data_IF_582420084086
#
_entry.id   IF_582420084086
#
_cell.length_a   1.000
_cell.length_b   1.000
_cell.length_c   1.000
_cell.angle_alpha   90.00
_cell.angle_beta   90.00
_cell.angle_gamma   90.00
#
_symmetry.space_group_name_H-M   'P 1'
#
loop_
_entity.id
_entity.type
_entity.pdbx_description
1 polymer ?
#
# COMPACT_ATOMS: atom_id res chain seq x y z
N UNK A 1 -23.42 -24.70 -2.07
CA UNK A 1 -24.32 -24.44 -1.00
C UNK A 1 -25.05 -22.88 -1.47
N UNK A 2 -26.72 -23.35 -1.37
CA UNK A 2 -27.44 -22.01 -1.98
C UNK A 2 -27.32 -20.79 -1.52
N UNK A 3 -26.53 -19.58 -1.90
CA UNK A 3 -26.68 -18.62 -1.56
C UNK A 3 -28.46 -17.65 -1.76
N UNK A 4 -28.36 -17.28 -0.21
CA UNK A 4 -29.81 -16.75 0.16
C UNK A 4 -30.00 -15.10 -0.90
N UNK A 5 -29.20 -15.31 -1.48
CA UNK A 5 -29.46 -14.12 -2.44
C UNK A 5 -29.98 -14.46 -4.19
N UNK A 6 -31.44 -13.76 -4.49
CA UNK A 6 -31.85 -13.91 -5.38
C UNK A 6 -31.04 -14.05 -6.84
N UNK A 7 -30.09 -13.13 -6.85
CA UNK A 7 -29.09 -12.95 -7.74
C UNK A 7 -27.38 -12.84 -7.25
N UNK A 8 -26.86 -13.20 -7.97
CA UNK A 8 -25.20 -12.99 -7.50
C UNK A 8 -25.20 -11.83 -6.72
N UNK A 9 -23.98 -11.38 -5.67
CA UNK A 9 -23.99 -9.89 -5.05
C UNK A 9 -23.56 -8.89 -6.21
N UNK A 10 -23.69 -7.60 -6.54
CA UNK A 10 -22.81 -7.05 -7.11
C UNK A 10 -22.39 -5.95 -6.42
N UNK A 11 -20.87 -5.55 -6.63
CA UNK A 11 -19.68 -4.95 -6.24
C UNK A 11 -19.38 -3.78 -7.51
N UNK A 12 -19.34 -2.48 -7.14
CA UNK A 12 -19.27 -1.56 -8.14
C UNK A 12 -17.84 -0.82 -7.03
N UNK A 13 -16.63 -1.01 -7.86
CA UNK A 13 -15.66 -0.06 -7.25
C UNK A 13 -15.94 0.53 -8.37
N UNK A 14 -15.57 2.35 -7.94
CA UNK A 14 -15.38 3.75 -8.65
C UNK A 14 -14.24 4.53 -7.92
N UNK A 15 -13.25 4.44 -9.14
CA UNK A 15 -11.80 5.34 -8.71
C UNK A 15 -11.31 6.34 -9.64
N UNK A 16 -10.10 6.73 -9.29
CA UNK A 16 -10.09 7.83 -10.12
C UNK A 16 -9.19 7.28 -11.50
N UNK A 17 -8.15 6.56 -11.46
CA UNK A 17 -7.29 6.03 -12.27
C UNK A 17 -7.07 4.79 -12.36
N UNK A 18 -6.31 4.34 -12.89
CA UNK A 18 -5.93 2.64 -13.48
C UNK A 18 -4.79 2.52 -12.35
N UNK A 19 -5.10 1.76 -11.24
CA UNK A 19 -4.51 1.14 -10.33
C UNK A 19 -4.83 1.61 -8.82
N UNK A 20 -6.03 2.20 -8.71
CA UNK A 20 -6.44 2.97 -7.56
C UNK A 20 -7.19 1.71 -6.68
N UNK A 21 -8.02 0.47 -8.20
CA UNK A 21 -8.77 -0.31 -7.31
C UNK A 21 -8.25 -1.84 -6.95
N UNK A 22 -6.72 -1.74 -7.18
CA UNK A 22 -5.97 -2.97 -6.79
C UNK A 22 -5.04 -2.33 -5.62
N UNK A 23 -4.69 -0.88 -5.77
CA UNK A 23 -3.71 -0.50 -4.13
C UNK A 23 -4.99 -0.39 -3.16
N UNK A 24 -6.09 0.00 -3.24
CA UNK A 24 -7.43 0.55 -2.23
C UNK A 24 -7.69 -1.09 -1.48
N UNK A 25 -8.40 -1.49 -2.91
CA UNK A 25 -9.54 -2.55 -2.34
C UNK A 25 -9.02 -3.67 -3.31
N UNK A 26 -7.79 -4.23 -3.67
CA UNK A 26 -7.63 -5.32 -4.46
C UNK A 26 -7.78 -6.83 -4.03
N UNK A 27 -7.21 -6.93 -2.83
CA UNK A 27 -7.69 -7.78 -1.90
C UNK A 27 -9.31 -8.31 -1.83
N UNK A 28 -9.45 -7.14 -1.25
CA UNK A 28 -11.27 -7.24 -1.02
C UNK A 28 -11.93 -7.50 -2.46
N UNK A 29 -11.80 -6.97 -3.13
CA UNK A 29 -12.49 -7.30 -4.51
C UNK A 29 -12.18 -8.86 -5.52
N UNK A 30 -11.06 -9.54 -5.03
CA UNK A 30 -10.66 -10.76 -5.34
C UNK A 30 -11.29 -11.82 -4.35
N UNK A 31 -11.59 -11.46 -3.19
CA UNK A 31 -11.91 -12.26 -1.71
C UNK A 31 -13.96 -12.25 -2.39
N UNK A 32 -14.39 -10.80 -2.80
CA UNK A 32 -15.59 -11.09 -3.12
C UNK A 32 -16.06 -11.60 -4.84
N UNK A 33 -15.57 -12.20 -5.68
CA UNK A 33 -14.84 -12.18 -7.08
C UNK A 33 -15.02 -14.06 -6.99
N UNK A 34 -14.05 -14.12 -5.68
CA UNK A 34 -13.88 -15.82 -5.67
C UNK A 34 -15.27 -16.21 -4.70
N UNK A 35 -15.73 -15.55 -4.44
CA UNK A 35 -16.85 -15.61 -3.35
C UNK A 35 -18.27 -15.76 -4.14
N UNK A 36 -18.18 -15.83 -5.47
CA UNK A 36 -19.20 -15.63 -6.11
C UNK A 36 -19.88 -14.28 -6.65
N UNK A 37 -19.49 -12.96 -6.20
CA UNK A 37 -19.63 -11.92 -6.66
C UNK A 37 -19.19 -11.30 -8.13
N UNK A 38 -20.55 -10.43 -8.24
CA UNK A 38 -20.48 -9.87 -10.04
C UNK A 38 -19.36 -8.51 -9.34
N UNK A 39 -18.36 -8.61 -10.09
CA UNK A 39 -17.40 -7.02 -9.24
C UNK A 39 -17.09 -6.43 -10.61
N UNK A 40 -17.14 -5.04 -10.39
CA UNK A 40 -17.09 -4.56 -11.46
C UNK A 40 -16.19 -3.24 -10.80
N UNK A 41 -15.36 -3.18 -12.05
CA UNK A 41 -14.56 -1.51 -11.94
C UNK A 41 -14.59 -0.42 -12.96
N UNK A 42 -14.90 0.31 -12.45
CA UNK A 42 -14.70 1.76 -12.98
C UNK A 42 -13.56 3.10 -12.77
N UNK A 43 -12.55 3.62 -14.01
CA UNK A 43 -11.57 4.37 -13.14
C UNK A 43 -12.47 5.42 -14.33
N UNK A 44 -12.31 7.20 -13.85
CA UNK A 44 -12.90 8.23 -14.51
C UNK A 44 -12.10 8.92 -15.25
N UNK A 45 -10.65 8.30 -15.37
CA UNK A 45 -9.97 8.69 -16.33
C UNK A 45 -8.98 7.24 -16.43
N UNK A 46 -8.23 7.66 -18.09
CA UNK A 46 -7.24 6.73 -18.80
C UNK A 46 -5.91 6.85 -17.64
N UNK A 47 -5.58 7.50 -16.81
CA UNK A 47 -3.98 7.84 -16.21
C UNK A 47 -2.87 8.33 -17.10
N UNK A 48 -3.72 9.15 -18.22
CA UNK A 48 -2.84 9.73 -19.28
C UNK A 48 -1.66 10.38 -19.31
N UNK A 49 -1.73 11.26 -17.65
CA UNK A 49 -0.70 12.32 -16.76
C UNK A 49 0.14 11.61 -16.26
N UNK A 50 0.25 10.62 -15.64
CA UNK A 50 1.28 10.25 -14.67
C UNK A 50 2.28 9.54 -15.52
N UNK A 51 3.35 9.25 -14.66
CA UNK A 51 4.83 8.81 -15.06
C UNK A 51 5.03 7.52 -15.36
N UNK A 52 5.61 7.08 -16.25
CA UNK A 52 5.95 6.01 -17.27
C UNK A 52 7.20 5.36 -16.22
N UNK A 53 7.37 4.68 -15.72
CA UNK A 53 8.15 4.04 -15.13
C UNK A 53 9.03 2.20 -15.64
N UNK A 54 8.11 1.88 -16.73
CA UNK A 54 8.71 1.15 -17.75
C UNK A 54 9.11 1.89 -19.49
N UNK A 55 9.55 2.22 -19.88
CA UNK A 55 9.89 2.98 -21.09
C UNK A 55 9.52 1.40 -21.94
N UNK A 56 9.52 0.34 -21.68
CA UNK A 56 9.54 -0.84 -22.86
C UNK A 56 7.76 -0.96 -23.12
N UNK A 57 7.11 -0.60 -22.02
CA UNK A 57 5.47 -0.46 -22.40
C UNK A 57 4.68 0.43 -22.94
N UNK A 58 4.90 1.85 -22.95
CA UNK A 58 4.28 2.93 -22.77
C UNK A 58 5.14 4.10 -23.43
N UNK A 59 4.87 5.01 -23.94
CA UNK A 59 4.84 6.25 -24.50
C UNK A 59 3.74 7.21 -24.40
N UNK A 60 4.34 8.72 -23.87
CA UNK A 60 3.47 9.87 -23.20
C UNK A 60 1.71 9.59 -24.80
N UNK A 61 2.19 9.28 -26.14
CA UNK A 61 0.93 8.89 -26.93
C UNK A 61 0.22 8.14 -26.60
N UNK A 62 0.84 6.86 -26.28
CA UNK A 62 0.25 5.24 -25.80
C UNK A 62 -0.46 4.66 -24.57
N UNK A 63 0.15 5.98 -23.57
CA UNK A 63 0.08 5.45 -22.36
C UNK A 63 -1.81 5.35 -21.91
N UNK A 64 -2.36 6.68 -22.61
CA UNK A 64 -3.95 5.97 -21.70
C UNK A 64 -4.22 5.09 -22.23
N UNK A 65 -4.05 4.58 -23.43
CA UNK A 65 -4.60 2.95 -24.41
C UNK A 65 -3.96 2.00 -23.23
N UNK A 66 -2.56 2.04 -23.06
CA UNK A 66 -1.90 0.81 -22.28
C UNK A 66 -2.30 0.95 -20.64
N UNK A 67 -2.71 1.98 -20.03
CA UNK A 67 -3.31 2.03 -18.43
C UNK A 67 -4.68 1.28 -18.61
N UNK A 68 -5.60 1.42 -19.91
CA UNK A 68 -6.96 0.77 -20.01
C UNK A 68 -6.55 -0.74 -20.10
N UNK A 69 -5.69 -1.30 -20.94
CA UNK A 69 -5.06 -2.74 -20.94
C UNK A 69 -4.89 -3.31 -19.81
N UNK A 70 -3.84 -2.32 -18.83
CA UNK A 70 -3.47 -3.02 -17.58
C UNK A 70 -4.09 -2.78 -16.74
N UNK A 71 -5.28 -2.11 -16.65
CA UNK A 71 -7.11 -2.11 -15.80
C UNK A 71 -7.39 -3.72 -16.17
N UNK A 72 -7.96 -3.84 -17.51
CA UNK A 72 -8.59 -4.99 -18.13
C UNK A 72 -7.24 -6.15 -17.24
N UNK A 73 -6.04 -6.19 -17.96
CA UNK A 73 -5.63 -7.11 -17.21
C UNK A 73 -5.31 -7.53 -15.49
N UNK A 74 -5.14 -6.38 -14.69
CA UNK A 74 -5.10 -6.38 -13.48
C UNK A 74 -6.76 -6.86 -12.86
N UNK A 75 -7.86 -6.49 -13.69
CA UNK A 75 -8.73 -7.03 -13.35
C UNK A 75 -9.13 -8.52 -13.32
N UNK A 76 -8.59 -9.37 -14.45
CA UNK A 76 -8.22 -10.68 -14.85
C UNK A 76 -7.97 -11.55 -13.56
N UNK A 77 -6.99 -10.79 -13.22
CA UNK A 77 -5.89 -11.29 -11.65
C UNK A 77 -6.75 -10.90 -10.24
N UNK A 78 -7.69 -10.42 -10.31
CA UNK A 78 -8.40 -10.13 -9.36
C UNK A 78 -9.76 -10.78 -9.67
N UNK A 79 -10.09 -10.91 -10.72
CA UNK A 79 -11.14 -11.84 -10.99
C UNK A 79 -12.35 -11.13 -11.18
N UNK A 80 -12.32 -9.68 -11.69
CA UNK A 80 -13.00 -8.94 -12.22
C UNK A 80 -13.97 -9.18 -13.15
N UNK A 81 -15.34 -8.82 -13.07
CA UNK A 81 -16.42 -9.20 -14.62
C UNK A 81 -16.53 -8.28 -15.32
N UNK A 82 -15.99 -6.86 -15.25
CA UNK A 82 -16.07 -5.77 -15.71
C UNK A 82 -14.86 -5.15 -15.40
N UNK A 83 -14.54 -3.95 -16.29
CA UNK A 83 -13.27 -2.71 -15.83
C UNK A 83 -13.81 -1.77 -16.94
N UNK A 84 -13.89 -0.74 -16.66
CA UNK A 84 -14.41 0.52 -17.30
C UNK A 84 -13.40 1.16 -17.29
N UNK A 85 -12.51 2.27 -17.98
CA UNK A 85 -12.00 3.47 -18.13
C UNK A 85 -13.03 4.70 -18.78
N UNK A 86 -13.13 6.05 -18.13
CA UNK A 86 -13.97 7.14 -18.35
C UNK A 86 -12.62 8.33 -19.27
N UNK A 87 -12.98 9.13 -19.81
CA UNK A 87 -12.34 9.93 -20.74
C UNK A 87 -11.86 11.20 -19.98
N UNK A 88 -12.23 11.27 -18.71
CA UNK A 88 -11.69 12.44 -18.14
C UNK A 88 -10.46 12.98 -17.70
N UNK A 89 -9.70 13.86 -17.72
CA UNK A 89 -8.77 14.31 -17.95
C UNK A 89 -7.74 13.91 -16.41
N UNK A 90 -6.59 13.50 -16.40
CA UNK A 90 -5.63 12.75 -15.17
C UNK A 90 -5.48 13.62 -14.68
N UNK A 91 -5.46 14.43 -13.21
CA UNK A 91 -4.99 15.09 -12.62
C UNK A 91 -6.04 16.46 -13.09
N UNK A 92 -7.25 16.12 -13.01
CA UNK A 92 -8.14 17.50 -13.31
C UNK A 92 -9.42 17.07 -13.54
N UNK A 93 -9.66 16.03 -12.63
CA UNK A 93 -10.79 15.73 -12.05
C UNK A 93 -11.84 16.40 -10.95
N UNK A 94 -10.54 17.52 -10.28
CA UNK A 94 -11.31 18.20 -8.92
C UNK A 94 -11.85 19.88 -9.91
N UNK A 95 -11.11 20.04 -11.62
CA UNK A 95 -11.74 20.74 -12.14
C UNK A 95 -13.05 20.67 -12.88
N UNK A 96 -13.06 19.47 -12.85
CA UNK A 96 -14.78 18.71 -13.68
C UNK A 96 -16.08 19.70 -12.79
N UNK A 97 -16.80 20.26 -13.30
CA UNK A 97 -18.01 20.63 -12.16
C UNK A 97 -18.32 19.22 -11.83
N UNK A 98 -18.45 19.64 -10.69
CA UNK A 98 -19.50 18.70 -9.76
C UNK A 98 -20.63 17.65 -9.91
N UNK A 99 -21.74 19.05 -10.27
CA UNK A 99 -22.69 18.55 -11.13
C UNK A 99 -22.54 17.52 -12.33
N UNK A 100 -21.46 17.62 -13.44
CA UNK A 100 -21.32 16.97 -14.36
C UNK A 100 -20.75 15.14 -13.79
N UNK A 101 -19.95 15.09 -12.99
CA UNK A 101 -19.17 14.09 -11.76
C UNK A 101 -20.52 13.00 -11.56
N UNK A 102 -21.13 14.24 -10.93
CA UNK A 102 -22.32 13.25 -10.05
C UNK A 102 -23.27 12.80 -10.76
N UNK A 103 -24.30 13.59 -12.23
CA UNK A 103 -24.36 13.19 -12.96
C UNK A 103 -24.13 11.43 -13.99
N UNK A 104 -22.82 11.57 -14.54
CA UNK A 104 -22.21 10.06 -14.85
C UNK A 104 -21.83 9.54 -13.87
N UNK A 105 -21.72 9.55 -12.46
CA UNK A 105 -21.27 8.73 -11.35
C UNK A 105 -22.80 8.06 -10.76
N UNK A 106 -24.12 8.59 -11.04
CA UNK A 106 -25.39 8.29 -11.23
C UNK A 106 -25.73 7.46 -11.90
N UNK A 107 -25.69 7.82 -13.43
CA UNK A 107 -25.79 7.04 -14.45
C UNK A 107 -24.82 5.45 -14.18
N UNK A 108 -23.51 5.65 -13.73
CA UNK A 108 -22.67 4.58 -13.58
C UNK A 108 -23.38 3.72 -12.52
N UNK A 109 -24.16 4.08 -11.38
CA UNK A 109 -24.81 3.37 -10.10
C UNK A 109 -26.04 2.92 -11.11
N UNK A 110 -26.52 3.66 -11.81
CA UNK A 110 -27.92 2.82 -11.98
C UNK A 110 -27.91 1.66 -13.31
N UNK A 111 -26.68 2.20 -14.30
CA UNK A 111 -26.39 1.04 -15.14
C UNK A 111 -25.60 -0.23 -14.24
N UNK A 112 -25.20 -0.70 -13.42
CA UNK A 112 -24.55 -1.49 -12.89
C UNK A 112 -24.87 -2.30 -11.95
N UNK A 113 -26.30 -1.07 -11.40
CA UNK A 113 -27.42 -1.33 -10.40
C UNK A 113 -26.67 -2.44 -9.40
N UNK A 114 -25.74 -1.85 -8.52
CA UNK A 114 -24.99 -2.51 -7.42
C UNK A 114 -25.88 -2.47 -6.39
N UNK A 115 -24.88 -3.60 -5.32
CA UNK A 115 -25.88 -3.85 -4.25
C UNK A 115 -24.65 -3.60 -2.94
N UNK A 116 -23.48 -2.95 -3.42
CA UNK A 116 -22.62 -2.44 -2.81
C UNK A 116 -21.44 -1.45 -3.71
N UNK A 117 -21.15 0.03 -2.89
CA UNK A 117 -20.31 0.68 -3.97
C UNK A 117 -18.97 1.04 -3.20
N UNK A 118 -17.54 0.46 -3.66
CA UNK A 118 -16.34 0.95 -3.01
C UNK A 118 -15.81 2.36 -3.38
N UNK A 119 -15.37 3.18 -2.93
CA UNK A 119 -14.86 4.63 -3.32
C UNK A 119 -13.98 5.21 -2.36
N UNK A 120 -13.14 6.24 -3.15
CA UNK A 120 -12.63 7.04 -1.14
C UNK A 120 -13.37 8.19 -0.82
N UNK A 121 -12.57 7.78 0.48
CA UNK A 121 -13.45 8.96 1.51
C UNK A 121 -13.13 10.60 1.26
N UNK A 122 -13.50 11.05 2.16
CA UNK A 122 -13.14 12.68 2.01
C UNK A 122 -11.88 13.14 2.12
N UNK A 123 -10.96 12.01 2.48
CA UNK A 123 -9.25 12.23 2.26
C UNK A 123 -8.85 11.99 1.23
N UNK A 124 -9.53 11.46 0.27
CA UNK A 124 -8.97 10.87 -1.19
C UNK A 124 -8.09 9.52 -1.18
N UNK A 125 -8.44 9.10 -0.28
CA UNK A 125 -7.26 8.04 0.45
C UNK A 125 -5.44 8.49 0.76
N UNK A 126 -4.84 8.61 -1.03
CA UNK A 126 -3.70 9.44 -0.49
C UNK A 126 -3.63 10.90 -0.51
N UNK A 127 -4.52 12.06 -0.37
CA UNK A 127 -4.69 13.86 -0.33
C UNK A 127 -4.78 13.90 -1.75
N UNK A 128 -4.95 13.23 -2.86
CA UNK A 128 -4.79 13.32 -4.41
C UNK A 128 -6.38 14.14 -4.07
N UNK A 129 -6.24 15.40 -5.11
CA UNK A 129 -7.45 16.39 -5.47
C UNK A 129 -8.57 15.48 -6.06
N UNK A 130 -7.97 14.44 -7.53
CA UNK A 130 -8.60 13.39 -8.27
C UNK A 130 -9.31 12.87 -7.14
N UNK A 131 -9.12 11.76 -6.42
CA UNK A 131 -9.55 11.20 -5.49
C UNK A 131 -10.41 11.84 -4.93
N UNK A 132 -10.47 13.03 -4.42
CA UNK A 132 -11.13 13.79 -3.47
C UNK A 132 -12.55 13.96 -4.18
N UNK A 133 -12.34 14.47 -5.85
CA UNK A 133 -13.25 14.59 -6.70
C UNK A 133 -14.39 13.27 -6.58
N UNK A 134 -13.59 12.34 -7.04
CA UNK A 134 -14.41 10.71 -7.64
C UNK A 134 -15.57 10.68 -5.99
N UNK A 135 -14.24 11.10 -5.17
CA UNK A 135 -15.41 10.17 -3.48
C UNK A 135 -16.56 10.85 -3.40
N UNK A 136 -15.96 12.63 -3.60
CA UNK A 136 -17.39 13.48 -3.41
C UNK A 136 -18.36 13.15 -3.97
N UNK A 137 -18.35 12.86 -5.64
CA UNK A 137 -19.05 12.61 -6.70
C UNK A 137 -20.14 11.21 -6.28
N UNK A 138 -19.16 10.21 -5.95
CA UNK A 138 -19.63 8.59 -6.05
C UNK A 138 -20.36 9.05 -4.76
N UNK A 139 -19.88 9.70 -3.32
CA UNK A 139 -20.86 9.71 -2.19
C UNK A 139 -22.32 10.45 -2.19
N UNK A 140 -22.05 11.32 -3.38
CA UNK A 140 -23.50 12.06 -3.58
C UNK A 140 -24.59 11.58 -4.31
N UNK A 141 -23.82 10.22 -5.28
CA UNK A 141 -24.60 9.59 -6.36
C UNK A 141 -25.47 8.48 -5.33
N UNK A 142 -25.02 8.30 -4.50
CA UNK A 142 -25.47 6.91 -3.69
C UNK A 142 -26.38 8.04 -2.36
N UNK A 143 -26.28 9.09 -1.72
CA UNK A 143 -27.51 9.28 -1.62
C UNK A 143 -28.30 9.82 -2.17
N UNK A 144 -28.19 10.74 -3.52
CA UNK A 144 -28.97 10.67 -4.68
C UNK A 144 -30.17 9.82 -4.86
N UNK A 145 -29.64 8.51 -5.32
CA UNK A 145 -30.04 7.81 -5.81
C UNK A 145 -30.64 6.76 -4.09
N UNK A 146 -30.67 7.34 -2.71
CA UNK A 146 -31.17 6.56 -2.11
C UNK A 146 -32.51 6.14 -1.73
N UNK A 147 -32.93 4.73 -2.16
CA UNK A 147 -34.23 4.43 -1.74
C UNK A 147 -34.24 2.97 -0.52
N UNK A 148 -35.27 2.48 -0.94
CA UNK A 148 -35.57 1.05 0.12
C UNK A 148 -34.65 0.40 -0.11
N UNK A 149 -34.07 0.08 -1.15
CA UNK A 149 -33.11 -0.82 -1.81
C UNK A 149 -31.40 -0.01 -2.11
N UNK A 150 -31.21 0.92 -1.42
CA UNK A 150 -29.84 1.71 -1.68
C UNK A 150 -28.72 0.56 -1.67
N UNK A 151 -28.03 1.05 -2.32
CA UNK A 151 -26.42 0.13 -2.21
C UNK A 151 -25.55 0.55 -0.83
N UNK A 152 -25.18 -0.13 -0.20
CA UNK A 152 -24.12 0.05 0.63
C UNK A 152 -22.89 0.98 0.26
N UNK A 153 -22.09 2.03 0.64
CA UNK A 153 -21.57 2.29 0.39
C UNK A 153 -20.08 2.52 1.54
N UNK A 154 -19.12 2.03 1.09
CA UNK A 154 -17.73 1.99 1.44
C UNK A 154 -16.74 3.22 1.04
N UNK A 155 -15.61 3.47 1.97
CA UNK A 155 -14.91 4.74 2.00
C UNK A 155 -13.71 3.65 2.28
N UNK A 156 -12.88 3.28 1.11
CA UNK A 156 -11.47 3.05 1.52
C UNK A 156 -10.44 4.14 2.65
N UNK A 157 -9.64 3.19 3.40
CA UNK A 157 -8.92 4.06 4.29
C UNK A 157 -7.52 3.24 4.67
N UNK A 158 -6.82 4.41 4.26
CA UNK A 158 -5.27 3.85 4.11
C UNK A 158 -5.60 3.11 6.38
N UNK A 159 -4.48 1.83 5.86
CA UNK A 159 -3.87 1.58 7.04
C UNK A 159 -2.85 2.83 7.41
N UNK A 160 -2.59 2.81 9.13
CA UNK A 160 -1.53 3.32 9.58
C UNK A 160 -0.61 2.11 10.15
N UNK A 161 -0.23 1.21 9.48
CA UNK A 161 1.15 0.56 10.23
C UNK A 161 1.79 1.09 10.80
N UNK A 162 2.24 0.41 11.94
CA UNK A 162 3.49 0.43 13.04
C UNK A 162 4.41 -0.56 12.64
N UNK A 163 4.41 -0.90 11.71
CA UNK A 163 5.46 -2.06 11.08
C UNK A 163 6.85 -1.42 10.11
N UNK A 164 7.61 -1.95 11.04
CA UNK A 164 8.81 -1.18 9.88
C UNK A 164 9.49 -2.23 9.00
N UNK A 165 9.49 -2.23 7.74
CA UNK A 165 9.78 -3.20 6.95
C UNK A 165 11.26 -3.73 6.93
N UNK A 166 12.03 -3.03 7.34
CA UNK A 166 13.13 -3.42 8.08
C UNK A 166 13.21 -4.20 8.76
N UNK A 167 12.72 -4.33 9.47
CA UNK A 167 12.75 -5.75 10.68
C UNK A 167 12.38 -6.98 9.70
N UNK A 168 11.40 -7.04 9.20
CA UNK A 168 11.15 -7.63 8.86
C UNK A 168 11.85 -8.79 7.40
N UNK A 169 12.47 -7.18 6.83
CA UNK A 169 13.40 -7.41 5.67
C UNK A 169 14.37 -8.51 6.39
N UNK A 170 14.97 -7.78 7.68
CA UNK A 170 16.55 -8.11 8.03
C UNK A 170 15.84 -9.53 8.98
N UNK A 171 14.68 -9.92 9.85
CA UNK A 171 14.35 -11.23 9.85
C UNK A 171 14.32 -12.41 8.73
N UNK A 172 13.82 -11.96 7.39
CA UNK A 172 14.25 -12.50 6.63
C UNK A 172 15.36 -12.91 5.67
N UNK A 173 16.07 -12.11 6.10
CA UNK A 173 17.12 -12.48 4.98
C UNK A 173 18.19 -13.32 6.18
N UNK A 174 18.45 -13.30 7.74
CA UNK A 174 19.29 -13.87 8.52
C UNK A 174 18.60 -15.18 8.54
N UNK A 175 17.19 -15.26 8.36
CA UNK A 175 16.61 -16.83 8.33
C UNK A 175 16.99 -17.98 6.71
N UNK A 176 17.52 -16.36 5.66
CA UNK A 176 18.15 -17.74 4.32
C UNK A 176 19.35 -18.61 5.18
N UNK A 177 19.72 -19.64 4.38
CA UNK A 177 20.83 -20.48 4.61
C UNK A 177 21.77 -20.44 3.18
N UNK A 178 21.39 -19.60 2.39
CA UNK A 178 22.80 -18.86 1.27
C UNK A 178 22.49 -17.63 1.26
N UNK A 179 23.85 -17.01 1.49
CA UNK A 179 24.15 -15.43 1.23
C UNK A 179 22.57 -14.76 -0.16
N UNK A 180 21.80 -13.65 0.35
CA UNK A 180 20.96 -13.06 -0.66
C UNK A 180 21.58 -11.98 -1.26
N UNK A 181 21.56 -12.38 -2.67
CA UNK A 181 21.84 -11.26 -3.92
C UNK A 181 20.73 -11.26 -4.59
N UNK A 182 19.82 -9.66 -4.77
CA UNK A 182 19.39 -9.39 -5.69
C UNK A 182 19.65 -8.92 -6.79
N UNK A 183 18.58 -9.18 -7.50
CA UNK A 183 18.93 -8.62 -9.47
C UNK A 183 18.28 -7.21 -9.55
N UNK A 184 19.07 -6.73 -10.54
CA UNK A 184 18.71 -5.54 -11.05
C UNK A 184 17.34 -5.29 -10.44
N UNK A 185 16.27 -5.97 -11.31
CA UNK A 185 14.98 -6.13 -11.12
C UNK A 185 14.35 -6.03 -9.57
N UNK A 186 15.03 -6.81 -8.59
CA UNK A 186 15.03 -6.27 -7.09
C UNK A 186 14.82 -5.31 -6.84
N UNK A 187 16.50 -4.74 -7.53
CA UNK A 187 16.83 -3.22 -6.76
C UNK A 187 15.80 -2.34 -6.99
N UNK A 188 15.34 -2.36 -8.10
CA UNK A 188 14.02 -1.77 -8.86
C UNK A 188 12.50 -1.57 -8.16
N UNK A 189 12.11 -2.39 -7.61
CA UNK A 189 11.25 -3.17 -7.44
C UNK A 189 11.35 -2.22 -6.11
N UNK A 190 12.51 -3.04 -5.09
CA UNK A 190 12.19 -2.70 -3.86
C UNK A 190 12.45 -0.96 -3.41
N UNK A 191 13.21 -0.39 -4.20
CA UNK A 191 13.13 1.60 -4.26
C UNK A 191 12.10 2.05 -4.99
N UNK A 192 11.04 1.09 -5.44
CA UNK A 192 9.15 1.68 -5.94
C UNK A 192 8.91 1.86 -4.53
N UNK A 193 8.75 -0.21 -4.36
CA UNK A 193 7.59 -0.41 -3.26
C UNK A 193 8.38 0.07 -1.94
N UNK A 194 9.58 0.43 -1.30
CA UNK A 194 10.04 0.93 0.04
C UNK A 194 9.14 2.84 -0.11
N UNK A 195 9.18 3.35 -1.19
CA UNK A 195 8.84 4.54 -1.15
C UNK A 195 6.98 4.83 -1.32
N UNK A 196 6.62 3.69 -1.69
CA UNK A 196 5.13 3.90 -1.72
C UNK A 196 4.42 2.64 -0.85
N UNK A 197 5.05 1.95 -0.07
CA UNK A 197 4.49 1.43 1.05
C UNK A 197 4.72 2.31 2.29
N UNK A 198 5.33 3.43 2.31
CA UNK A 198 5.84 4.42 3.40
C UNK A 198 4.85 5.43 3.06
N UNK A 199 4.71 6.12 1.67
CA UNK A 199 3.51 7.07 1.45
C UNK A 199 2.24 6.55 1.86
N UNK A 200 1.79 5.16 0.90
CA UNK A 200 0.63 4.98 1.63
C UNK A 200 0.57 4.18 2.97
N UNK A 201 1.39 4.65 4.43
CA UNK A 201 1.15 4.13 5.38
C UNK A 201 1.05 2.69 5.54
N UNK A 202 1.63 1.47 4.80
CA UNK A 202 1.89 0.38 5.40
C UNK A 202 3.03 0.14 5.51
N UNK A 203 3.70 0.48 5.86
CA UNK A 203 5.06 0.62 6.93
C UNK A 203 5.22 1.98 7.14
N UNK A 204 5.88 2.31 8.05
CA UNK A 204 6.68 3.04 8.79
C UNK A 204 8.06 3.80 8.59
N UNK A 205 8.45 2.91 8.32
CA UNK A 205 10.22 3.02 8.20
C UNK A 205 10.43 3.90 6.99
N UNK A 206 11.78 4.95 7.40
CA UNK A 206 12.61 5.72 6.18
C UNK A 206 13.15 5.20 5.37
N UNK A 207 13.42 5.08 3.85
CA UNK A 207 14.16 4.81 3.24
C UNK A 207 15.15 5.79 2.43
N UNK A 208 16.01 6.06 2.92
CA UNK A 208 17.31 7.03 2.10
C UNK A 208 18.07 6.45 0.88
N UNK A 209 18.62 7.25 0.26
CA UNK A 209 19.80 6.58 -0.09
C UNK A 209 20.89 7.48 0.34
N UNK A 210 21.58 7.18 0.61
CA UNK A 210 23.61 7.52 1.10
C UNK A 210 24.42 7.14 0.07
N UNK A 211 25.11 7.91 0.76
CA UNK A 211 26.86 7.93 -0.02
C UNK A 211 27.54 8.25 0.75
N UNK A 212 28.95 6.79 0.33
CA UNK A 212 29.73 6.49 1.06
C UNK A 212 30.96 6.68 0.29
N UNK A 213 32.11 7.72 0.73
CA UNK A 213 33.68 7.66 -0.02
C UNK A 213 34.14 6.10 0.69
N UNK A 214 35.18 5.81 -0.55
CA UNK A 214 35.81 5.08 -0.51
C UNK A 214 36.55 5.13 1.00
N UNK A 215 36.97 4.24 1.96
CA UNK A 215 37.50 3.90 2.96
C UNK A 215 36.78 4.74 4.35
N UNK A 216 35.36 5.36 3.94
CA UNK A 216 34.82 5.57 5.68
C UNK A 216 33.83 4.28 5.97
N UNK A 217 33.45 4.19 7.39
CA UNK A 217 32.57 3.23 7.89
C UNK A 217 31.14 3.75 7.51
N UNK A 218 30.48 2.60 7.05
CA UNK A 218 29.35 2.26 6.92
C UNK A 218 28.38 1.95 8.71
N UNK A 219 29.19 1.36 9.16
CA UNK A 219 28.51 0.57 10.66
C UNK A 219 29.85 0.54 11.00
N UNK A 220 29.90 0.40 12.72
CA UNK A 220 30.82 1.12 13.34
C UNK A 220 30.81 -0.57 14.71
N UNK A 221 31.63 -1.32 14.86
CA UNK A 221 31.41 -2.73 15.75
C UNK A 221 31.36 -1.95 16.99
N UNK A 222 30.03 -2.42 17.87
CA UNK A 222 29.65 -2.20 18.91
C UNK A 222 28.58 -1.07 18.75
N UNK A 223 28.02 -0.53 17.81
CA UNK A 223 27.26 0.72 17.83
C UNK A 223 26.00 0.03 18.06
N UNK A 224 25.24 0.60 18.39
CA UNK A 224 23.61 0.17 18.48
C UNK A 224 22.67 -0.03 16.91
N UNK A 225 22.28 -1.45 16.48
CA UNK A 225 22.00 -1.31 15.48
C UNK A 225 20.27 -0.87 15.16
N UNK A 226 20.86 0.15 14.51
CA UNK A 226 19.67 1.25 14.24
C UNK A 226 19.22 1.58 12.79
N UNK A 227 20.23 0.87 11.42
CA UNK A 227 20.08 1.02 10.42
C UNK A 227 20.33 -0.25 9.49
N UNK A 228 19.86 -0.44 8.53
CA UNK A 228 20.09 -1.95 7.66
C UNK A 228 20.48 -0.70 6.37
N UNK A 229 21.06 -1.67 5.66
CA UNK A 229 21.53 -1.07 3.91
C UNK A 229 21.69 -2.24 2.49
N UNK A 230 21.22 -1.93 2.12
CA UNK A 230 21.18 -2.46 0.90
C UNK A 230 21.33 -1.67 -0.48
N UNK A 231 22.89 -2.79 -0.46
CA UNK A 231 23.96 -1.80 -1.50
C UNK A 231 23.94 -2.09 -2.98
N UNK A 232 23.59 -0.86 -3.38
CA UNK A 232 23.27 -0.50 -5.09
C UNK A 232 24.44 -0.29 -5.70
N UNK A 233 25.45 -0.23 -5.13
CA UNK A 233 26.92 0.20 -5.95
C UNK A 233 28.31 0.25 -5.17
N UNK A 234 29.26 0.07 -5.39
CA UNK A 234 30.60 -0.25 -4.51
C UNK A 234 30.65 -1.35 -3.77
N UNK A 235 31.67 -1.36 -3.32
CA UNK A 235 32.16 -2.81 -2.06
C UNK A 235 32.37 -2.09 -1.17
N UNK A 236 32.32 -3.09 0.15
CA UNK A 236 32.56 -3.03 1.25
C UNK A 236 33.56 -4.27 1.96
N UNK A 237 34.07 -3.91 3.02
CA UNK A 237 34.67 -4.97 3.53
C UNK A 237 34.20 -4.88 5.07
N UNK A 238 33.52 -6.53 6.15
CA UNK A 238 33.39 -6.38 7.15
C UNK A 238 34.56 -7.42 7.90
N UNK A 239 34.38 -6.20 8.90
CA UNK A 239 35.65 -6.69 9.86
C UNK A 239 35.70 -6.87 10.95
N UNK A 240 35.78 -7.53 11.44
CA UNK A 240 35.91 -8.09 13.24
C UNK A 240 37.03 -7.54 14.09
N UNK A 241 37.11 -6.78 14.84
CA UNK A 241 38.07 -6.08 15.54
C UNK A 241 37.81 -7.50 17.29
N UNK A 242 38.87 -7.54 17.15
CA UNK A 242 39.30 -8.82 18.67
C UNK A 242 39.62 -7.95 19.85
N UNK A 243 39.33 -8.61 21.11
CA UNK A 243 39.67 -8.12 22.15
C UNK A 243 41.44 -7.28 22.15
N UNK A 244 42.09 -7.88 21.23
CA UNK A 244 43.26 -7.46 21.36
C UNK A 244 43.46 -6.37 20.03
N UNK A 245 42.64 -5.68 19.80
CA UNK A 245 42.90 -4.36 19.41
C UNK A 245 42.83 -4.90 17.37
N UNK A 246 43.30 -6.37 17.13
CA UNK A 246 43.56 -6.48 16.06
C UNK A 246 41.91 -6.68 15.04
N UNK A 247 41.99 -6.24 14.08
CA UNK A 247 41.34 -6.05 13.08
C UNK A 247 41.40 -7.31 11.82
N UNK A 248 40.33 -7.77 11.59
CA UNK A 248 40.56 -9.21 10.41
C UNK A 248 39.38 -8.77 9.88
N UNK A 249 39.59 -9.04 8.70
CA UNK A 249 38.51 -9.11 7.64
C UNK A 249 37.87 -10.19 7.62
N UNK A 250 36.44 -10.33 8.15
CA UNK A 250 35.71 -11.63 7.77
C UNK A 250 34.83 -11.83 6.71
N UNK A 251 34.74 -11.04 6.10
CA UNK A 251 33.62 -11.15 4.90
C UNK A 251 33.82 -10.21 3.77
N UNK A 252 33.18 -10.37 2.57
CA UNK A 252 33.34 -8.75 2.24
C UNK A 252 31.76 -8.82 1.15
N UNK A 253 31.52 -7.61 0.99
CA UNK A 253 29.73 -7.27 0.37
C UNK A 253 29.97 -6.52 -0.92
N UNK A 254 28.90 -6.23 -1.64
CA UNK A 254 28.84 -5.95 -3.32
C UNK A 254 27.31 -5.53 -3.31
N UNK A 255 26.75 -4.86 -4.65
CA UNK A 255 25.90 -4.32 -5.26
C UNK A 255 24.75 -5.86 -4.87
N UNK A 256 23.45 -5.41 -4.50
CA UNK A 256 22.04 -6.17 -4.23
C UNK A 256 22.30 -6.94 -3.12
N UNK A 257 23.12 -7.10 -2.07
CA UNK A 257 23.16 -7.50 -0.49
C UNK A 257 22.90 -6.53 0.16
N UNK A 258 22.31 -7.43 1.26
CA UNK A 258 22.18 -6.08 3.11
C UNK A 258 23.62 -6.37 3.40
N UNK A 259 23.31 -5.15 4.23
CA UNK A 259 24.10 -5.49 5.32
C UNK A 259 23.97 -4.74 6.58
N UNK A 260 23.89 -5.35 7.61
CA UNK A 260 23.65 -4.56 9.32
C UNK A 260 22.40 -5.16 9.18
N UNK A 261 21.86 -6.38 8.57
CA UNK A 261 20.78 -7.10 8.72
C UNK A 261 20.61 -7.88 10.53
N UNK A 262 21.91 -8.45 10.78
CA UNK A 262 21.87 -9.69 12.09
C UNK A 262 21.78 -8.41 13.18
N UNK A 263 22.37 -7.61 13.51
CA UNK A 263 22.41 -6.63 14.37
C UNK A 263 20.63 -6.32 15.07
N UNK A 264 19.52 -5.89 13.60
CA UNK A 264 18.55 -5.76 13.62
C UNK A 264 17.71 -6.85 13.80
N UNK A 265 18.36 -8.02 13.17
CA UNK A 265 17.46 -9.02 13.42
C UNK A 265 17.27 -9.77 14.78
N UNK A 266 18.33 -9.62 15.64
CA UNK A 266 19.04 -10.31 16.76
C UNK A 266 18.85 -9.27 17.96
N UNK A 267 18.15 -7.97 17.55
CA UNK A 267 18.47 -6.59 19.02
C UNK A 267 20.00 -6.44 19.37
N UNK A 268 20.94 -7.28 19.25
CA UNK A 268 22.49 -6.55 19.16
C UNK A 268 22.88 -5.76 18.82
N UNK A 269 23.69 -5.12 19.58
CA UNK A 269 25.01 -4.46 19.00
C UNK A 269 25.37 -5.04 17.80
N UNK A 270 26.29 -4.42 16.68
CA UNK A 270 26.93 -4.55 15.45
C UNK A 270 28.58 -5.25 15.82
N UNK A 271 28.18 -6.62 15.59
CA UNK A 271 29.37 -7.60 15.72
C UNK A 271 30.47 -7.09 14.84
N UNK A 272 30.69 -6.26 14.05
CA UNK A 272 32.17 -5.94 12.68
C UNK A 272 31.37 -4.57 12.63
N UNK A 273 32.67 -4.03 12.23
CA UNK A 273 32.85 -2.82 11.12
C UNK A 273 32.33 -3.39 9.91
N UNK A 274 31.95 -2.35 8.71
CA UNK A 274 31.35 -2.15 7.48
C UNK A 274 32.66 -0.63 6.90
N UNK A 275 33.59 -1.26 5.93
CA UNK A 275 33.84 -0.32 5.56
C UNK A 275 34.19 -0.52 4.13
N UNK A 276 33.68 0.91 3.19
CA UNK A 276 33.65 0.98 2.46
C UNK A 276 35.33 0.91 1.32
N UNK A 277 34.90 -0.03 0.68
CA UNK A 277 36.46 -0.60 0.18
C UNK A 277 36.05 0.68 -1.43
N UNK A 278 35.76 0.64 -1.80
CA UNK A 278 35.10 2.09 -3.13
C UNK A 278 34.29 2.85 -2.80
N UNK A 279 33.57 3.89 -4.04
CA UNK A 279 32.99 4.96 -3.06
C UNK A 279 31.53 3.83 -3.67
N UNK A 280 30.28 3.87 -2.20
CA UNK A 280 29.32 3.11 -2.08
C UNK A 280 27.84 3.71 -2.21
N UNK A 281 27.07 3.26 -2.91
CA UNK A 281 25.56 4.24 -2.80
C UNK A 281 24.67 2.93 -1.90
N UNK A 282 23.81 3.49 -1.13
CA UNK A 282 23.05 2.52 -0.59
C UNK A 282 21.74 2.71 -0.27
N UNK A 283 20.59 1.50 -0.18
CA UNK A 283 19.29 2.01 0.31
C UNK A 283 19.61 2.06 1.67
N UNK A 284 19.21 2.54 2.88
CA UNK A 284 19.18 2.49 4.20
C UNK A 284 17.44 2.59 4.83
N UNK A 285 17.76 1.81 5.34
CA UNK A 285 16.42 1.85 6.34
C UNK A 285 16.48 2.25 7.79
N UNK A 286 15.87 3.21 8.13
CA UNK A 286 15.28 3.89 9.00
C UNK A 286 14.41 3.28 9.87
N UNK A 287 14.05 3.10 11.48
CA UNK A 287 13.54 2.73 12.04
C UNK A 287 12.31 3.86 12.37
N UNK A 288 13.29 5.52 12.24
CA UNK A 288 12.55 6.60 12.78
C UNK A 288 12.97 7.66 11.40
N UNK A 289 12.72 8.74 11.33
CA UNK A 289 12.81 9.95 9.86
C UNK A 289 14.15 10.43 11.04
N UNK A 290 15.51 11.02 10.47
CA UNK A 290 16.26 11.64 10.41
C UNK A 290 15.85 13.22 10.75
N UNK A 291 15.71 13.26 12.49
CA UNK A 291 15.07 14.76 12.93
C UNK A 291 15.63 15.36 12.05
N UNK A 292 14.58 16.31 11.50
CA UNK A 292 14.64 17.26 10.76
C UNK A 292 14.82 18.36 11.09
N UNK A 293 15.72 19.44 10.84
CA UNK A 293 16.13 20.73 11.60
C UNK A 293 14.92 21.52 11.18
N UNK A 294 14.02 21.19 9.71
CA UNK A 294 13.22 22.28 9.58
C UNK A 294 12.00 20.96 10.52
N UNK A 295 11.28 21.47 11.51
CA UNK A 295 10.43 20.80 12.66
C UNK A 295 8.65 21.29 12.04
N UNK A 296 8.57 20.75 11.03
CA UNK A 296 7.43 20.71 10.54
C UNK A 296 6.87 19.13 10.21
N UNK A 297 6.44 18.34 11.74
CA UNK A 297 5.44 17.77 11.58
C UNK A 297 4.31 18.07 11.21
N UNK A 298 3.92 17.31 10.29
CA UNK A 298 2.27 17.48 9.46
C UNK A 298 2.28 16.93 11.01
N UNK A 299 0.98 18.05 11.51
CA UNK A 299 0.02 18.29 12.75
C UNK A 299 -1.33 17.70 11.43
N UNK A 300 -1.12 16.66 11.22
CA UNK A 300 -2.92 16.08 11.07
C UNK A 300 -3.44 16.28 12.31
N UNK A 301 -4.61 16.87 12.64
CA UNK A 301 -4.97 16.62 14.18
C UNK A 301 -5.22 15.44 14.44
N UNK A 302 -5.19 15.32 15.69
CA UNK A 302 -5.38 13.91 16.26
C UNK A 302 -6.44 13.03 16.00
N UNK A 303 -6.59 12.29 15.02
CA UNK A 303 -7.81 11.67 14.47
C UNK A 303 -7.72 10.79 15.97
N UNK A 304 -8.80 10.49 16.58
CA UNK A 304 -9.08 9.45 17.42
C UNK A 304 -8.68 8.06 16.52
N UNK A 305 -7.26 7.32 17.35
CA UNK A 305 -7.39 6.42 17.15
C UNK A 305 -7.59 5.34 18.08
N UNK A 306 -7.70 3.84 17.71
CA UNK A 306 -7.81 2.84 18.25
C UNK A 306 -6.78 1.83 17.84
N UNK A 307 -6.04 1.43 18.79
CA UNK A 307 -5.09 0.38 18.70
C UNK A 307 -5.71 -0.77 18.30
N UNK A 308 -5.07 -2.10 17.13
CA UNK A 308 -5.08 -2.84 17.15
C UNK A 308 -4.90 -3.64 17.68
N UNK A 309 -4.98 -5.25 17.94
CA UNK A 309 -4.24 -6.20 18.88
C UNK A 309 -2.82 -6.63 17.74
N UNK A 310 -2.47 -6.29 16.53
CA UNK A 310 -1.17 -6.50 16.36
C UNK A 310 -0.20 -5.20 16.20
N UNK A 311 -1.03 -3.88 17.17
CA UNK A 311 -0.18 -2.53 17.36
C UNK A 311 -0.57 -1.34 16.66
N UNK A 312 -1.48 -1.75 15.37
CA UNK A 312 -1.46 -0.76 14.46
C UNK A 312 -2.61 0.10 14.64
N UNK A 313 -2.56 1.49 14.42
CA UNK A 313 -2.85 2.19 15.34
C UNK A 313 -3.79 2.77 13.73
N UNK A 314 -5.34 2.14 13.90
CA UNK A 314 -6.60 3.02 13.11
C UNK A 314 -7.47 4.27 13.02
N UNK A 315 -7.72 4.95 12.08
CA UNK A 315 -8.48 5.83 12.71
C UNK A 315 -10.03 5.32 13.15
N UNK A 316 -10.72 5.55 14.57
CA UNK A 316 -11.56 5.38 14.88
C UNK A 316 -13.00 5.16 14.30
N UNK A 317 -13.29 5.95 12.95
CA UNK A 317 -14.01 6.42 12.23
C UNK A 317 -14.35 4.83 11.33
N UNK A 318 -12.97 3.92 11.51
CA UNK A 318 -12.79 2.81 10.51
C UNK A 318 -13.98 1.65 11.13
N UNK A 319 -15.16 1.08 10.04
CA UNK A 319 -16.12 0.49 10.84
C UNK A 319 -15.74 -0.65 10.54
N UNK A 320 -15.17 -0.91 9.02
CA UNK A 320 -15.26 -2.53 8.33
C UNK A 320 -13.67 -2.60 8.01
N UNK A 321 -13.41 -4.17 8.58
CA UNK A 321 -12.18 -4.38 8.37
C UNK A 321 -12.07 -5.99 7.78
N UNK A 322 -11.47 -6.20 6.42
CA UNK A 322 -11.64 -7.45 5.58
C UNK A 322 -10.41 -7.83 5.67
N UNK A 323 -10.26 -9.41 6.36
CA UNK A 323 -9.21 -9.59 6.14
C UNK A 323 -9.06 -10.44 4.72
N UNK A 324 -7.85 -10.15 4.06
CA UNK A 324 -7.75 -10.53 2.64
C UNK A 324 -6.41 -11.46 2.51
N UNK A 325 -5.73 -11.95 3.87
CA UNK A 325 -4.69 -12.54 3.67
C UNK A 325 -4.68 -13.91 2.34
N UNK A 326 -5.81 -14.31 2.37
CA UNK A 326 -5.22 -15.66 1.25
C UNK A 326 -5.52 -15.12 -0.45
N UNK A 327 -5.65 -13.72 -0.61
CA UNK A 327 -5.59 -13.16 -1.85
C UNK A 327 -4.85 -12.27 -1.95
N UNK A 328 -3.63 -11.69 -1.22
CA UNK A 328 -2.68 -11.24 -1.13
C UNK A 328 -1.82 -11.38 -2.48
N UNK A 329 -1.86 -12.43 -3.19
CA UNK A 329 -1.05 -13.25 -4.33
C UNK A 329 -2.02 -12.66 -5.74
N UNK A 330 -3.28 -12.14 -5.50
CA UNK A 330 -4.05 -11.74 -6.60
C UNK A 330 -3.54 -10.40 -6.70
N UNK A 331 -3.62 -9.78 -5.52
CA UNK A 331 -3.72 -8.11 -5.22
C UNK A 331 -2.03 -7.95 -5.93
N UNK A 332 -1.25 -8.55 -5.64
CA UNK A 332 0.34 -8.49 -6.19
C UNK A 332 0.38 -8.95 -7.80
N UNK A 333 0.04 -9.72 -8.01
CA UNK A 333 -0.44 -9.80 -9.62
C UNK A 333 -0.75 -8.86 -10.29
N UNK A 334 -2.12 -8.40 -9.59
CA UNK A 334 -2.79 -7.17 -9.91
C UNK A 334 -1.86 -6.07 -10.24
N UNK A 335 -1.33 -5.73 -9.46
CA UNK A 335 -0.49 -4.38 -8.75
C UNK A 335 1.08 -4.80 -10.22
N UNK A 336 1.40 -5.67 -10.42
CA UNK A 336 2.08 -6.34 -11.39
C UNK A 336 2.00 -6.08 -13.41
N UNK A 337 0.24 -6.37 -12.67
CA UNK A 337 -0.34 -6.00 -14.28
C UNK A 337 -0.35 -4.85 -14.66
N UNK A 338 -0.26 -3.44 -13.62
CA UNK A 338 -0.05 -1.78 -13.79
C UNK A 338 1.49 -1.61 -14.08
N UNK A 339 2.06 -2.54 -15.43
CA UNK A 339 3.28 -2.72 -15.38
C UNK A 339 4.05 -1.29 -15.94
N UNK A 340 2.85 -0.13 -16.56
CA UNK A 340 3.80 1.15 -16.61
C UNK A 340 3.76 1.92 -15.62
N UNK A 341 3.73 1.60 -14.28
CA UNK A 341 3.14 2.08 -13.18
C UNK A 341 4.21 1.17 -11.60
N UNK A 342 4.05 -0.49 -11.90
CA UNK A 342 4.47 -0.68 -10.78
C UNK A 342 5.56 -2.22 -11.47
N UNK A 343 6.50 -1.53 -12.03
CA UNK A 343 7.41 -2.39 -13.24
C UNK A 343 7.96 -3.64 -11.90
N UNK A 344 7.01 -4.09 -11.63
CA UNK A 344 7.65 -5.57 -10.44
C UNK A 344 7.21 -6.86 -11.05
N UNK A 345 8.16 -7.87 -10.87
CA UNK A 345 7.87 -9.11 -10.35
C UNK A 345 7.00 -9.47 -9.15
N UNK A 346 5.81 -10.10 -9.25
CA UNK A 346 5.04 -10.60 -8.21
C UNK A 346 6.05 -11.63 -7.42
N UNK A 347 6.84 -12.35 -7.94
CA UNK A 347 7.42 -13.02 -6.80
C UNK A 347 8.67 -12.71 -5.98
N UNK A 348 9.13 -11.81 -6.52
CA UNK A 348 10.29 -10.65 -5.81
C UNK A 348 10.16 -10.49 -4.02
N UNK A 349 9.09 -10.29 -3.49
CA UNK A 349 9.19 -10.26 -2.15
C UNK A 349 8.54 -11.79 -1.56
N UNK A 350 9.03 -12.15 -0.28
CA UNK A 350 8.36 -13.07 0.91
C UNK A 350 6.91 -12.95 0.52
N UNK A 351 6.09 -14.02 0.65
CA UNK A 351 4.64 -14.02 0.88
C UNK A 351 4.63 -13.04 2.58
N UNK A 352 5.26 -14.09 3.00
CA UNK A 352 4.85 -13.70 4.80
C UNK A 352 4.81 -11.81 4.95
N UNK A 353 5.72 -11.23 4.15
CA UNK A 353 5.90 -10.09 4.50
C UNK A 353 4.78 -9.20 3.49
N UNK A 354 4.41 -9.47 2.44
CA UNK A 354 3.28 -9.35 1.70
C UNK A 354 2.16 -10.03 2.41
N UNK A 355 1.82 -10.86 2.82
CA UNK A 355 0.44 -11.31 4.07
C UNK A 355 0.61 -9.83 4.95
N UNK A 356 1.64 -9.52 5.57
CA UNK A 356 1.06 -8.61 6.84
C UNK A 356 1.11 -7.72 6.52
N UNK A 357 1.34 -6.81 5.53
CA UNK A 357 1.74 -5.62 5.01
C UNK A 357 -0.06 -5.31 4.27
N UNK A 358 -0.33 -6.20 3.09
CA UNK A 358 -1.57 -6.00 2.45
C UNK A 358 -2.74 -7.57 2.94
N UNK A 359 -2.44 -7.97 3.95
CA UNK A 359 -3.94 -8.77 3.99
C UNK A 359 -4.74 -8.20 4.85
N UNK A 360 -4.59 -7.15 5.01
CA UNK A 360 -5.90 -6.54 6.13
C UNK A 360 -6.28 -4.85 5.05
N UNK A 361 -7.47 -4.80 4.33
CA UNK A 361 -7.87 -3.79 3.27
C UNK A 361 -8.85 -2.99 4.66
N UNK A 362 -9.27 -1.63 5.35
CA UNK A 362 -9.95 -1.30 5.83
C UNK A 362 -10.60 -0.29 4.89
N UNK A 363 -12.37 -0.13 5.76
CA UNK A 363 -12.85 0.64 5.53
C UNK A 363 -14.02 1.38 6.00
N UNK A 364 -14.39 2.19 5.97
CA UNK A 364 -15.00 3.27 6.38
C UNK A 364 -17.15 2.84 5.60
N UNK A 365 -17.83 2.37 6.78
CA UNK A 365 -19.34 2.41 6.08
C UNK A 365 -19.88 3.74 6.20
N UNK A 366 -20.15 4.25 5.38
CA UNK A 366 -21.31 5.30 5.21
C UNK A 366 -22.34 5.73 4.78
N UNK A 367 -23.15 4.27 4.11
CA UNK A 367 -24.24 4.09 4.01
C UNK A 367 -24.64 2.49 4.15
N UNK A 368 -25.67 1.54 4.99
CA UNK A 368 -26.56 2.81 5.65
C UNK A 368 -26.07 3.67 6.54
N UNK A 369 -25.91 4.69 7.11
CA UNK A 369 -25.92 5.39 8.05
C UNK A 369 -25.90 4.62 9.35
N UNK A 370 -24.83 4.73 10.30
CA UNK A 370 -25.06 4.23 12.03
C UNK A 370 -26.45 4.60 12.38
N UNK A 371 -27.11 3.75 12.62
CA UNK A 371 -28.44 4.24 13.83
C UNK A 371 -27.53 4.66 14.72
N UNK A 372 -28.49 5.77 15.26
CA UNK A 372 -28.34 6.92 16.71
C UNK A 372 -28.70 6.03 17.50
N UNK A 373 -27.42 5.92 18.50
CA UNK A 373 -27.89 5.52 19.53
C UNK A 373 -28.92 6.32 20.41
N UNK A 374 -30.07 5.76 20.71
CA UNK A 374 -31.68 6.77 21.51
C UNK A 374 -31.08 6.45 23.30
N UNK A 375 -30.09 6.14 24.01
CA UNK A 375 -29.96 6.08 25.03
C UNK A 375 -28.48 6.45 25.22
N UNK A 376 -28.32 6.76 26.02
CA UNK A 376 -26.95 7.25 26.70
C UNK A 376 -25.98 5.69 27.54
N UNK A 377 -27.07 5.02 27.96
CA UNK A 377 -27.01 3.69 28.83
C UNK A 377 -27.05 2.65 27.86
N UNK A 378 -26.35 1.30 27.92
CA UNK A 378 -26.32 0.31 27.11
C UNK A 378 -27.54 -0.11 28.27
N UNK A 379 -28.82 -0.04 27.51
CA UNK A 379 -29.90 -0.56 28.57
C UNK A 379 -29.79 -2.07 28.82
N UNK A 380 -29.21 -3.16 27.74
CA UNK A 380 -29.12 -4.33 28.44
C UNK A 380 -27.98 -4.60 28.93
N UNK A 381 -27.05 -4.01 29.33
CA UNK A 381 -26.33 -4.22 31.15
C UNK A 381 -26.84 -3.58 31.87
N UNK A 382 -27.52 -2.88 32.22
CA UNK A 382 -27.65 -2.26 33.54
C UNK A 382 -29.47 -3.06 33.66
N UNK A 383 -29.54 -4.37 34.35
CA UNK A 383 -30.53 -4.35 34.87
C UNK A 383 -31.41 -4.15 35.65
N UNK A 384 -31.77 -2.73 35.47
CA UNK A 384 -32.91 -1.80 35.92
C UNK A 384 -34.40 -2.56 35.52
N UNK A 385 -34.18 -4.20 36.23
CA UNK A 385 -36.04 -4.42 36.27
C UNK A 385 -35.99 -4.23 37.37
N UNK A 386 -37.66 -3.55 37.49
CA UNK A 386 -38.28 -3.68 38.59
C UNK A 386 -38.47 -4.64 39.66
#
# INVERSE_FOLDING_TARGET
MNSPWRRPPRLLGVFAHPDDETICAGGTLAKYASSGAEVSVVALTRGGAGQIRDAGVATRATLRAVRERELDAAGKELGLTRTRCLDHPDGGLSEVDAKTLLEQVSELITEFDPDLVITFGPDGFSGHPDHVAVGAAVTAACYRLRSATSPRLFHCHLPRSGMLLRDRLAAWVVELTTRFKGTREFVRALSVFSRETAALGYAADFVSVEWYPAGSYLIEQGEEATVMHFLLSGSVEIRREGPDGRVRVVDRSGPGEFIGEEGIATGRPRNAHVVALDDVTSLTFLAAEPLSVDGHRDQALPLLTRTLPSGDRIDARVSTCIDVSDFVGHKIRATAAHRSQYPIDATMFPDSILREMFGVEYFIQVLPERELDTSLFDEDSAGWGE
#
